data_IF_932703357036
#
_entry.id   IF_932703357036
#
_cell.length_a   1.000
_cell.length_b   1.000
_cell.length_c   1.000
_cell.angle_alpha   90.00
_cell.angle_beta   90.00
_cell.angle_gamma   90.00
#
_symmetry.space_group_name_H-M   'P 1'
#
loop_
_entity.id
_entity.type
_entity.pdbx_description
1 polymer ?
#
# COMPACT_ATOMS: atom_id res chain seq x y z
N UNK A 1 53.63 -12.68 68.54
CA UNK A 1 53.86 -12.09 70.33
C UNK A 1 52.64 -12.49 70.52
N UNK A 2 52.60 -13.57 71.58
CA UNK A 2 51.70 -14.65 72.34
C UNK A 2 51.77 -13.91 73.81
N UNK A 3 50.22 -13.49 74.11
CA UNK A 3 49.67 -13.01 75.38
C UNK A 3 48.24 -13.41 75.05
N UNK A 4 47.53 -14.48 76.19
CA UNK A 4 48.06 -15.24 77.26
C UNK A 4 47.13 -14.54 78.35
N UNK A 5 46.13 -15.08 78.32
CA UNK A 5 45.10 -14.87 80.00
C UNK A 5 44.13 -16.17 80.26
N UNK A 6 44.45 -16.78 80.65
CA UNK A 6 43.06 -17.83 80.84
C UNK A 6 42.32 -17.09 82.26
N UNK A 7 41.10 -17.47 82.14
CA UNK A 7 40.44 -17.45 83.53
C UNK A 7 38.87 -18.04 82.98
N UNK A 8 39.20 -19.55 83.72
CA UNK A 8 37.49 -19.85 84.24
C UNK A 8 36.99 -19.47 85.31
N UNK A 9 36.08 -19.14 85.45
CA UNK A 9 35.89 -20.12 87.16
C UNK A 9 33.86 -20.09 86.51
N UNK A 10 33.45 -21.60 86.90
CA UNK A 10 32.27 -22.29 87.50
C UNK A 10 31.26 -21.71 87.49
N UNK A 11 30.48 -23.38 87.50
CA UNK A 11 28.90 -23.49 87.10
C UNK A 11 28.65 -23.42 88.66
N UNK A 12 27.11 -22.41 88.58
CA UNK A 12 26.09 -22.82 89.67
C UNK A 12 25.19 -21.07 89.15
N UNK A 13 24.34 -20.89 89.13
CA UNK A 13 23.07 -21.99 89.64
C UNK A 13 21.63 -21.70 89.26
N UNK A 14 20.88 -22.58 89.29
CA UNK A 14 19.51 -23.20 89.14
C UNK A 14 18.34 -22.08 89.45
N UNK A 15 17.26 -22.11 87.59
CA UNK A 15 15.75 -22.14 88.42
C UNK A 15 15.16 -20.93 88.19
N UNK A 16 14.59 -20.01 87.04
CA UNK A 16 13.18 -20.26 87.38
C UNK A 16 12.59 -20.14 85.95
N UNK A 17 11.30 -20.48 85.85
CA UNK A 17 10.68 -21.06 84.69
C UNK A 17 9.73 -19.24 84.45
N UNK A 18 9.46 -19.06 83.32
CA UNK A 18 8.41 -18.00 82.97
C UNK A 18 7.84 -17.84 80.72
N UNK A 19 7.29 -18.80 80.55
CA UNK A 19 6.43 -18.31 79.40
C UNK A 19 7.38 -18.53 78.11
N UNK A 20 6.79 -19.92 77.78
CA UNK A 20 6.94 -20.83 76.74
C UNK A 20 5.88 -19.96 76.05
N UNK A 21 5.49 -18.50 75.34
CA UNK A 21 4.81 -18.21 74.10
C UNK A 21 5.24 -18.35 72.90
N UNK A 22 4.71 -19.33 71.97
CA UNK A 22 5.43 -20.01 70.98
C UNK A 22 4.14 -18.92 69.84
N UNK A 23 4.94 -18.18 69.18
CA UNK A 23 4.44 -17.10 68.44
C UNK A 23 3.79 -18.18 67.23
N UNK A 24 2.84 -18.31 67.17
CA UNK A 24 2.73 -19.38 65.94
C UNK A 24 2.23 -18.49 64.85
N UNK A 25 2.86 -18.67 63.96
CA UNK A 25 2.37 -17.67 62.33
C UNK A 25 1.78 -18.87 62.08
N UNK A 26 0.31 -18.34 61.69
CA UNK A 26 -0.36 -19.26 60.87
C UNK A 26 -0.09 -19.30 59.42
N UNK A 27 0.82 -20.74 59.38
CA UNK A 27 0.98 -21.25 58.62
C UNK A 27 0.01 -21.86 57.28
N UNK A 28 -1.68 -21.64 58.19
CA UNK A 28 -2.57 -21.98 56.79
C UNK A 28 -2.71 -20.66 55.79
N UNK A 29 -2.42 -19.55 56.15
CA UNK A 29 -2.47 -18.30 55.61
C UNK A 29 -1.65 -18.11 54.07
N UNK A 30 -0.13 -18.55 54.37
CA UNK A 30 0.68 -18.40 53.54
C UNK A 30 0.55 -19.95 52.41
N UNK A 31 -0.11 -20.74 52.44
CA UNK A 31 -0.29 -22.02 51.74
C UNK A 31 -1.35 -21.72 50.66
N UNK A 32 -2.47 -20.97 50.95
CA UNK A 32 -3.36 -20.46 50.14
C UNK A 32 -3.05 -19.25 48.95
N UNK A 33 -1.86 -18.56 49.49
CA UNK A 33 -1.71 -17.16 48.31
C UNK A 33 -0.66 -18.00 47.69
N UNK A 34 0.05 -19.15 47.67
CA UNK A 34 0.94 -19.58 46.90
C UNK A 34 0.36 -20.59 45.58
N UNK A 35 -0.84 -20.64 45.98
CA UNK A 35 -1.86 -21.85 44.57
C UNK A 35 -1.94 -20.95 43.85
N UNK A 36 -3.09 -19.46 44.18
CA UNK A 36 -3.55 -18.74 43.28
C UNK A 36 -2.23 -17.89 42.60
N UNK A 37 -1.03 -17.56 43.29
CA UNK A 37 -0.13 -16.77 42.60
C UNK A 37 0.92 -17.98 41.72
N UNK A 38 0.58 -19.34 42.05
CA UNK A 38 1.13 -19.99 40.70
C UNK A 38 0.27 -20.44 39.85
N UNK A 39 -0.87 -20.20 39.97
CA UNK A 39 -2.08 -20.38 38.86
C UNK A 39 -2.18 -19.10 37.88
N UNK A 40 -2.19 -18.05 38.64
CA UNK A 40 -1.85 -16.43 37.68
C UNK A 40 -0.45 -16.68 36.85
N UNK A 41 0.39 -17.15 37.75
CA UNK A 41 1.52 -16.90 36.90
C UNK A 41 1.77 -17.72 35.58
N UNK A 42 1.07 -19.03 35.78
CA UNK A 42 1.54 -20.37 34.21
C UNK A 42 0.07 -19.54 33.69
N UNK A 43 -0.45 -19.01 34.24
CA UNK A 43 -1.61 -18.00 33.00
C UNK A 43 -1.40 -17.36 32.25
N UNK A 44 -0.52 -16.64 32.82
CA UNK A 44 0.68 -15.43 32.34
C UNK A 44 1.59 -16.25 31.18
N UNK A 45 2.77 -17.38 31.90
CA UNK A 45 3.52 -17.89 31.11
C UNK A 45 2.43 -18.50 29.55
N UNK A 46 1.35 -18.83 29.76
CA UNK A 46 0.43 -19.41 28.69
C UNK A 46 -0.22 -18.56 27.78
N UNK A 47 -0.58 -17.42 28.20
CA UNK A 47 -0.82 -16.06 27.54
C UNK A 47 0.34 -15.70 26.71
N UNK A 48 1.18 -15.46 27.43
CA UNK A 48 2.54 -15.02 26.67
C UNK A 48 3.05 -16.17 25.05
N UNK A 49 3.01 -17.58 25.89
CA UNK A 49 3.21 -18.58 24.49
C UNK A 49 2.14 -18.09 23.47
N UNK A 50 1.04 -18.24 23.49
CA UNK A 50 0.05 -18.23 22.77
C UNK A 50 -0.09 -16.30 21.73
N UNK A 51 0.23 -15.81 22.48
CA UNK A 51 0.57 -14.51 22.04
C UNK A 51 1.85 -14.13 21.03
N UNK A 52 3.03 -15.64 21.27
CA UNK A 52 3.79 -15.17 20.46
C UNK A 52 3.75 -15.61 19.39
N UNK A 53 3.06 -17.24 19.47
CA UNK A 53 2.42 -18.25 18.49
C UNK A 53 1.97 -17.24 17.12
N UNK A 54 0.93 -16.33 17.68
CA UNK A 54 0.01 -15.54 17.19
C UNK A 54 0.75 -14.31 16.38
N UNK A 55 1.48 -13.86 17.02
CA UNK A 55 2.55 -12.91 16.66
C UNK A 55 3.65 -13.18 15.80
N UNK A 56 3.87 -14.97 15.63
CA UNK A 56 4.70 -15.27 14.46
C UNK A 56 3.89 -15.60 13.50
N UNK A 57 2.77 -16.28 13.32
CA UNK A 57 1.76 -16.38 12.38
C UNK A 57 1.08 -15.46 12.16
N UNK A 58 1.22 -14.25 12.31
CA UNK A 58 0.77 -12.87 11.82
C UNK A 58 1.96 -12.43 10.82
N UNK A 59 3.26 -12.83 11.16
CA UNK A 59 5.00 -12.45 11.01
C UNK A 59 4.93 -13.37 9.65
N UNK A 60 5.02 -14.17 9.23
CA UNK A 60 4.60 -15.34 8.33
C UNK A 60 3.59 -15.11 7.37
N UNK A 61 2.38 -14.90 7.96
CA UNK A 61 1.53 -14.38 6.69
C UNK A 61 1.91 -12.89 6.08
N UNK A 62 2.20 -11.85 6.46
CA UNK A 62 2.80 -10.55 6.45
C UNK A 62 3.88 -11.00 5.26
N UNK A 63 4.85 -12.11 5.63
CA UNK A 63 6.25 -12.25 5.01
C UNK A 63 5.94 -13.31 3.81
N UNK A 64 4.81 -13.60 3.91
CA UNK A 64 4.48 -14.86 2.50
C UNK A 64 3.39 -13.79 1.97
N UNK A 65 2.19 -12.81 2.24
CA UNK A 65 1.64 -12.04 1.90
C UNK A 65 2.29 -10.75 1.98
N UNK A 66 3.00 -10.20 0.86
CA UNK A 66 3.50 -9.42 0.81
C UNK A 66 2.30 -8.15 0.74
N UNK A 67 1.87 -7.71 1.61
CA UNK A 67 0.68 -7.48 1.94
C UNK A 67 0.52 -5.25 1.19
N UNK A 68 2.04 -4.80 0.93
CA UNK A 68 2.08 -3.72 0.61
C UNK A 68 2.12 -4.21 -1.03
N UNK A 69 2.73 -5.07 -2.00
CA UNK A 69 2.92 -5.37 -3.32
C UNK A 69 1.60 -5.13 -3.55
N UNK A 70 0.46 -5.91 -3.36
CA UNK A 70 -0.80 -6.40 -3.64
C UNK A 70 -1.95 -4.72 -3.75
N UNK A 71 -1.34 -3.72 -2.29
CA UNK A 71 -2.08 -3.11 -2.17
C UNK A 71 -1.38 -1.86 -2.94
N UNK A 72 0.01 -1.68 -3.70
CA UNK A 72 0.41 -1.05 -4.58
C UNK A 72 -0.04 -1.14 -5.81
N UNK A 73 -0.01 -3.24 -6.54
CA UNK A 73 -0.94 -3.01 -7.52
C UNK A 73 -2.07 -2.89 -7.69
N UNK A 74 -2.82 -2.65 -6.88
CA UNK A 74 -4.65 -2.22 -6.98
C UNK A 74 -4.60 -0.54 -7.02
N UNK A 75 -3.79 -0.27 -6.27
CA UNK A 75 -3.81 1.10 -6.83
C UNK A 75 -2.83 1.58 -7.91
N UNK A 76 -2.06 1.29 -8.42
CA UNK A 76 -1.48 1.31 -9.54
C UNK A 76 -1.98 0.98 -10.43
N UNK A 77 -3.80 -0.05 -10.51
CA UNK A 77 -4.50 -0.42 -11.40
C UNK A 77 -5.45 0.59 -11.82
N UNK A 78 -5.99 1.18 -10.61
CA UNK A 78 -6.40 2.40 -10.44
C UNK A 78 -6.38 3.36 -11.22
N UNK A 79 -4.80 3.70 -11.02
CA UNK A 79 -4.32 4.92 -11.40
C UNK A 79 -4.14 4.92 -12.99
N UNK A 80 -3.99 3.14 -13.59
CA UNK A 80 -3.80 3.46 -14.74
C UNK A 80 -5.12 3.51 -15.62
N UNK A 81 -6.01 2.80 -14.43
CA UNK A 81 -7.55 3.37 -15.46
C UNK A 81 -7.70 5.11 -15.63
N UNK A 82 -7.22 5.36 -14.82
CA UNK A 82 -8.18 7.03 -14.80
C UNK A 82 -6.83 7.55 -15.43
N UNK A 83 -5.66 7.48 -15.77
CA UNK A 83 -4.60 8.10 -16.72
C UNK A 83 -5.13 7.46 -18.26
N UNK A 84 -5.64 6.13 -18.42
CA UNK A 84 -6.07 6.37 -19.34
C UNK A 84 -7.81 6.97 -19.92
N UNK A 85 -8.38 7.31 -19.66
CA UNK A 85 -9.44 8.09 -19.75
C UNK A 85 -8.87 9.81 -19.66
N UNK A 86 -7.37 9.68 -18.65
CA UNK A 86 -7.47 11.21 -18.80
C UNK A 86 -6.79 11.48 -20.54
N UNK A 87 -5.86 10.38 -21.07
CA UNK A 87 -5.25 10.82 -22.02
C UNK A 87 -6.07 10.70 -23.30
N UNK A 88 -7.11 10.35 -23.54
CA UNK A 88 -8.35 10.36 -24.36
C UNK A 88 -8.77 11.60 -24.29
N UNK A 89 -9.19 12.05 -23.21
CA UNK A 89 -10.14 13.23 -22.93
C UNK A 89 -9.06 14.61 -23.37
N UNK A 90 -7.90 14.89 -22.82
CA UNK A 90 -6.55 15.21 -22.91
C UNK A 90 -6.49 15.79 -25.12
N UNK A 91 -6.45 14.26 -25.55
CA UNK A 91 -6.43 14.26 -27.12
C UNK A 91 -7.35 14.90 -27.74
N UNK A 92 -9.12 14.77 -27.22
CA UNK A 92 -10.25 14.98 -27.12
C UNK A 92 -10.15 16.71 -27.60
N UNK A 93 -9.64 16.82 -26.46
CA UNK A 93 -9.75 18.39 -26.08
C UNK A 93 -8.49 19.38 -26.86
N UNK A 94 -7.59 18.88 -27.07
CA UNK A 94 -6.28 19.22 -27.72
C UNK A 94 -6.80 19.28 -29.55
N UNK A 95 -7.91 18.11 -29.92
CA UNK A 95 -8.06 18.52 -31.59
C UNK A 95 -9.52 18.70 -31.70
N UNK A 96 -10.11 19.09 -30.54
CA UNK A 96 -11.21 20.17 -30.55
C UNK A 96 -10.46 21.79 -30.87
N UNK A 97 -9.87 21.73 -29.98
CA UNK A 97 -9.28 23.38 -29.96
C UNK A 97 -8.22 23.54 -31.14
N UNK A 98 -7.80 22.92 -32.04
CA UNK A 98 -7.20 22.48 -33.21
C UNK A 98 -8.32 22.82 -34.60
N UNK A 99 -9.43 22.18 -34.26
CA UNK A 99 -10.72 22.03 -34.73
C UNK A 99 -11.33 23.33 -35.05
N UNK A 100 -11.15 24.14 -33.84
CA UNK A 100 -11.85 25.34 -33.49
C UNK A 100 -11.40 26.54 -33.93
N UNK A 101 -9.95 26.19 -34.08
CA UNK A 101 -9.14 27.31 -34.38
C UNK A 101 -8.91 27.32 -36.14
N UNK A 102 -9.35 26.15 -36.60
CA UNK A 102 -9.61 26.09 -38.64
C UNK A 102 -9.96 27.27 -38.77
N UNK A 103 -9.03 27.90 -39.91
CA UNK A 103 -9.99 28.95 -40.47
C UNK A 103 -11.36 28.50 -41.71
N UNK A 104 -11.73 29.18 -41.84
CA UNK A 104 -12.70 28.90 -42.85
C UNK A 104 -12.33 28.72 -44.26
N UNK A 105 -13.41 28.09 -45.58
CA UNK A 105 -12.81 27.88 -46.91
C UNK A 105 -12.92 29.61 -47.27
N UNK A 106 -11.38 29.77 -47.59
CA UNK A 106 -11.12 31.10 -47.82
C UNK A 106 -10.06 31.78 -47.30
N UNK A 107 -9.55 31.53 -46.03
CA UNK A 107 -8.82 32.11 -45.06
C UNK A 107 -7.60 31.77 -45.38
N UNK A 108 -6.44 32.18 -44.44
CA UNK A 108 -4.71 32.33 -44.75
C UNK A 108 -4.30 30.44 -44.59
N UNK A 109 -3.55 29.79 -45.70
CA UNK A 109 -3.12 28.98 -45.70
C UNK A 109 -2.49 28.91 -44.42
N UNK A 110 -1.95 29.48 -43.86
CA UNK A 110 -0.76 29.72 -42.52
C UNK A 110 -1.68 29.27 -41.17
N UNK A 111 -2.77 29.09 -41.02
CA UNK A 111 -3.97 29.15 -39.88
C UNK A 111 -4.09 27.79 -39.69
N UNK A 112 -4.28 27.27 -41.39
CA UNK A 112 -4.89 26.08 -41.41
C UNK A 112 -3.46 24.77 -41.11
N UNK A 113 -2.31 25.39 -41.87
CA UNK A 113 -0.69 24.56 -41.35
C UNK A 113 -0.98 24.40 -40.11
N UNK A 114 -0.64 25.76 -39.16
CA UNK A 114 -0.61 25.81 -37.91
C UNK A 114 -1.72 25.02 -37.32
N UNK A 115 -2.88 24.78 -37.43
CA UNK A 115 -3.88 23.70 -36.79
C UNK A 115 -3.88 22.73 -37.06
N UNK A 116 -3.71 22.11 -38.15
CA UNK A 116 -2.69 20.78 -38.59
C UNK A 116 -1.58 20.30 -37.80
N UNK A 117 -0.98 21.32 -37.61
CA UNK A 117 0.63 21.05 -37.02
C UNK A 117 0.09 21.02 -35.05
N UNK A 118 -0.41 21.69 -34.95
CA UNK A 118 -1.39 21.21 -33.13
C UNK A 118 -1.65 19.72 -33.53
N UNK A 119 -2.75 19.52 -34.14
CA UNK A 119 -3.85 18.47 -34.01
C UNK A 119 -2.43 16.71 -34.28
N UNK A 120 -1.40 17.13 -35.44
CA UNK A 120 -0.02 16.23 -35.46
C UNK A 120 0.56 16.14 -33.95
N UNK A 121 0.79 17.16 -33.52
CA UNK A 121 1.36 17.33 -32.35
C UNK A 121 0.76 16.45 -31.36
N UNK A 122 -0.73 16.55 -30.92
CA UNK A 122 -1.54 16.11 -29.96
C UNK A 122 -1.44 14.82 -29.92
N UNK A 123 -1.92 14.16 -31.55
CA UNK A 123 -1.66 12.81 -32.09
C UNK A 123 0.02 12.40 -31.36
N UNK A 124 1.11 13.07 -31.58
CA UNK A 124 1.89 12.20 -31.14
C UNK A 124 2.04 11.87 -29.81
N UNK A 125 2.24 12.74 -28.94
CA UNK A 125 1.88 12.94 -27.39
C UNK A 125 0.80 11.53 -26.74
N UNK A 126 -0.36 11.84 -27.56
CA UNK A 126 -1.45 10.66 -27.13
C UNK A 126 -0.52 9.25 -27.84
N UNK A 127 0.28 9.39 -28.57
CA UNK A 127 1.17 8.01 -28.89
C UNK A 127 2.03 7.67 -28.03
N UNK A 128 2.37 8.55 -27.13
CA UNK A 128 4.01 8.18 -26.36
C UNK A 128 3.16 8.05 -24.80
N UNK A 129 1.81 8.79 -24.80
CA UNK A 129 1.54 8.24 -23.61
C UNK A 129 0.53 7.08 -23.70
N UNK A 130 -0.31 6.38 -24.77
CA UNK A 130 -0.55 5.15 -24.75
C UNK A 130 0.26 4.04 -24.93
N UNK A 131 2.11 4.15 -25.33
CA UNK A 131 2.35 3.29 -25.09
C UNK A 131 2.80 3.25 -24.07
N UNK A 132 2.73 3.76 -23.31
CA UNK A 132 3.49 4.13 -21.85
C UNK A 132 2.11 2.98 -21.15
N UNK A 133 1.01 3.15 -21.40
CA UNK A 133 -0.33 2.22 -20.88
C UNK A 133 -0.14 1.05 -21.17
N UNK A 134 -0.08 0.86 -22.27
CA UNK A 134 0.09 -0.46 -23.02
C UNK A 134 1.11 -1.80 -22.59
N UNK A 135 2.59 -0.93 -22.69
CA UNK A 135 3.72 -1.91 -22.27
C UNK A 135 4.33 -1.32 -20.96
N UNK A 136 3.61 -1.45 -20.16
CA UNK A 136 4.26 -1.23 -18.77
C UNK A 136 5.53 -1.90 -18.72
N UNK A 137 5.50 -3.32 -18.65
CA UNK A 137 7.15 -4.42 -18.87
C UNK A 137 8.20 -3.95 -19.08
N UNK A 138 8.04 -2.95 -20.05
CA UNK A 138 9.31 -2.22 -20.51
C UNK A 138 10.24 -0.95 -19.65
N UNK A 139 9.45 -0.76 -18.57
CA UNK A 139 9.74 0.36 -17.27
C UNK A 139 9.69 -0.67 -15.87
N UNK A 140 9.21 -1.56 -15.81
CA UNK A 140 8.85 -2.30 -14.70
C UNK A 140 9.94 -2.55 -13.05
N UNK A 141 11.45 -2.20 -13.70
CA UNK A 141 12.51 -2.19 -12.47
C UNK A 141 12.33 -1.00 -11.47
N UNK A 142 11.25 -0.11 -11.58
CA UNK A 142 12.29 0.80 -10.04
C UNK A 142 10.47 1.17 -9.38
N UNK A 143 10.83 1.45 -8.43
CA UNK A 143 10.02 2.18 -7.16
C UNK A 143 9.59 3.19 -7.96
N UNK A 144 9.46 3.86 -9.03
CA UNK A 144 8.81 4.91 -9.63
C UNK A 144 7.69 4.91 -10.18
N UNK A 145 7.63 3.09 -10.51
CA UNK A 145 6.17 3.07 -11.18
C UNK A 145 4.64 3.61 -11.07
N UNK A 146 4.73 4.04 -9.18
CA UNK A 146 3.81 4.93 -9.02
C UNK A 146 3.68 6.55 -9.82
N UNK A 147 4.67 6.95 -10.35
CA UNK A 147 4.62 8.45 -10.90
C UNK A 147 4.47 8.28 -11.90
N UNK A 148 4.60 7.14 -12.71
CA UNK A 148 4.66 7.28 -14.11
C UNK A 148 2.78 7.48 -14.97
N UNK A 149 1.93 6.89 -14.32
CA UNK A 149 0.15 7.08 -14.06
C UNK A 149 0.05 8.81 -13.30
N UNK A 150 0.25 9.56 -12.87
CA UNK A 150 0.42 10.36 -12.02
C UNK A 150 -0.75 11.67 -12.85
N UNK A 151 -1.86 11.62 -12.32
CA UNK A 151 -2.79 12.82 -12.94
C UNK A 151 -2.87 13.71 -11.82
N UNK A 152 -2.54 15.09 -12.74
CA UNK A 152 -2.62 16.42 -11.78
C UNK A 152 -4.27 16.08 -11.64
N UNK A 153 -4.74 16.46 -10.01
CA UNK A 153 -6.00 16.61 -9.98
C UNK A 153 -6.52 18.04 -10.88
N UNK A 154 -5.68 19.40 -11.11
CA UNK A 154 -6.04 20.26 -11.61
C UNK A 154 -6.64 20.42 -13.40
N UNK A 155 -5.81 19.35 -13.58
CA UNK A 155 -5.87 19.60 -15.11
C UNK A 155 -6.83 17.98 -15.10
N UNK A 156 -7.29 16.99 -14.56
CA UNK A 156 -8.77 16.21 -14.46
C UNK A 156 -9.73 17.35 -14.37
N UNK A 157 -9.60 18.22 -13.30
CA UNK A 157 -10.57 19.13 -12.73
C UNK A 157 -11.00 20.22 -14.29
N UNK A 158 -10.31 20.44 -15.13
CA UNK A 158 -10.19 21.23 -16.03
C UNK A 158 -11.09 20.46 -17.09
N UNK A 159 -10.43 19.65 -17.54
CA UNK A 159 -11.32 19.06 -18.55
C UNK A 159 -12.49 17.85 -17.63
N UNK A 160 -12.83 18.12 -17.16
CA UNK A 160 -14.19 17.46 -16.58
C UNK A 160 -15.29 19.11 -16.23
N UNK A 161 -14.47 20.37 -15.97
CA UNK A 161 -15.10 21.48 -16.49
C UNK A 161 -15.83 21.97 -17.85
N UNK A 162 -14.70 21.21 -18.68
CA UNK A 162 -15.38 21.39 -20.24
C UNK A 162 -16.59 19.99 -21.22
N UNK A 163 -16.56 19.59 -19.85
CA UNK A 163 -17.39 18.81 -20.06
C UNK A 163 -17.25 17.52 -20.24
N UNK A 164 -15.62 17.04 -20.89
CA UNK A 164 -15.28 16.12 -21.64
C UNK A 164 -15.33 14.33 -20.38
N UNK A 165 -15.33 14.72 -19.00
CA UNK A 165 -16.06 14.06 -18.23
C UNK A 165 -17.34 13.38 -18.32
N UNK A 166 -18.18 13.52 -19.17
CA UNK A 166 -19.74 13.24 -19.57
C UNK A 166 -19.44 12.28 -20.09
N UNK A 167 -18.50 12.04 -21.08
CA UNK A 167 -18.30 11.22 -21.91
C UNK A 167 -17.75 9.97 -21.53
N UNK A 168 -18.71 8.93 -21.25
CA UNK A 168 -18.20 7.53 -20.03
C UNK A 168 -17.48 6.59 -21.28
N UNK A 169 -16.27 7.20 -21.65
CA UNK A 169 -15.45 5.92 -22.52
C UNK A 169 -14.92 5.15 -21.97
N UNK A 170 -15.20 3.80 -21.87
CA UNK A 170 -14.62 2.61 -21.53
C UNK A 170 -13.37 2.41 -22.18
N UNK A 171 -12.55 3.46 -21.99
CA UNK A 171 -11.17 3.21 -22.72
C UNK A 171 -10.35 1.97 -21.94
N UNK A 172 -10.96 1.00 -22.95
CA UNK A 172 -10.17 -0.43 -22.94
C UNK A 172 -8.51 0.01 -23.41
N UNK A 173 -7.55 -1.10 -22.91
CA UNK A 173 -6.37 -1.29 -23.59
C UNK A 173 -6.93 -1.64 -25.19
N UNK A 174 -7.55 -2.43 -25.56
CA UNK A 174 -7.89 -2.74 -26.93
C UNK A 174 -8.11 -1.65 -27.56
N UNK A 175 -8.80 -0.88 -26.66
CA UNK A 175 -9.33 0.98 -27.86
C UNK A 175 -8.40 1.41 -27.77
N UNK A 176 -7.07 1.62 -26.94
CA UNK A 176 -6.06 2.42 -27.38
C UNK A 176 -5.07 1.84 -28.32
N UNK A 177 -5.42 0.13 -28.21
CA UNK A 177 -4.37 -0.18 -29.07
C UNK A 177 -5.03 0.22 -30.91
N UNK A 178 -6.06 0.02 -30.77
CA UNK A 178 -7.20 0.28 -32.47
C UNK A 178 -6.76 1.83 -32.55
N UNK A 179 -6.44 2.79 -31.60
CA UNK A 179 -5.80 4.34 -31.85
C UNK A 179 -4.74 4.26 -32.58
N UNK A 180 -3.75 3.75 -31.91
CA UNK A 180 -2.43 3.83 -32.29
C UNK A 180 -2.02 2.78 -33.58
N UNK A 181 -2.56 1.09 -33.61
CA UNK A 181 -2.50 0.84 -34.97
C UNK A 181 -4.01 0.28 -35.46
N UNK A 182 -4.28 1.28 -36.07
CA UNK A 182 -5.75 1.10 -37.12
C UNK A 182 -5.50 0.23 -38.05
N UNK A 183 -4.77 -0.09 -38.76
CA UNK A 183 -4.50 -1.73 -39.48
C UNK A 183 -4.85 -2.67 -38.74
N UNK A 184 -4.65 -2.73 -37.33
CA UNK A 184 -4.64 -4.01 -36.64
C UNK A 184 -6.28 -4.33 -36.32
N UNK A 185 -7.42 -3.13 -36.07
CA UNK A 185 -8.14 -3.19 -35.66
C UNK A 185 -9.25 -3.50 -36.76
N UNK A 186 -8.81 -3.49 -38.22
CA UNK A 186 -9.75 -4.28 -39.28
C UNK A 186 -9.84 -5.11 -39.57
N UNK A 187 -8.56 -6.19 -39.20
CA UNK A 187 -8.56 -7.21 -39.46
C UNK A 187 -9.26 -8.08 -38.87
N UNK A 188 -9.78 -8.07 -37.40
CA UNK A 188 -10.92 -8.90 -36.27
C UNK A 188 -12.29 -8.39 -37.14
N UNK A 189 -12.64 -7.49 -38.04
CA UNK A 189 -13.95 -6.98 -38.47
C UNK A 189 -14.22 -8.30 -39.60
N UNK A 190 -13.12 -8.21 -40.34
CA UNK A 190 -12.97 -9.06 -41.98
C UNK A 190 -13.36 -10.52 -41.43
N UNK A 191 -13.09 -11.04 -40.50
CA UNK A 191 -12.55 -12.50 -39.96
C UNK A 191 -14.14 -12.91 -39.29
N UNK A 192 -14.94 -11.74 -39.15
CA UNK A 192 -16.81 -12.77 -39.28
C UNK A 192 -17.81 -11.65 -39.89
N UNK A 193 -17.15 -11.44 -41.14
CA UNK A 193 -18.06 -11.67 -42.55
C UNK A 193 -18.09 -13.09 -43.44
N UNK A 194 -16.83 -13.66 -42.79
CA UNK A 194 -16.47 -14.85 -43.95
C UNK A 194 -16.91 -16.25 -43.07
N UNK A 195 -17.86 -15.50 -41.75
CA UNK A 195 -18.30 -17.03 -41.24
C UNK A 195 -19.77 -17.23 -41.18
#
# INVERSE_FOLDING_TARGET
MFVGLGMEPSITCLRTLGYLEPINPSRDLTILDWDDNVEMSLLLVIGSVILMQLLLLIYVVLSTVQPCVIYRQQRNESNRRRYRNFIVHRLLAQLDQALMRRPDAGEELNSCIEAKQRAESAIRLFWCDAAKVLYPEHELDSLTASDMYFVLLDEEAELNSAGYASVDFNVTASFLESLMYPERANTCRTNQIKS
#
